data_IF_873234997504
#
_entry.id   IF_873234997504
#
_cell.length_a   1.000
_cell.length_b   1.000
_cell.length_c   1.000
_cell.angle_alpha   90.00
_cell.angle_beta   90.00
_cell.angle_gamma   90.00
#
_symmetry.space_group_name_H-M   'P 1'
#
loop_
_entity.id
_entity.type
_entity.pdbx_description
1 polymer ?
#
# COMPACT_ATOMS: atom_id res chain seq x y z
N UNK A 1 3.65 17.81 -7.84
CA UNK A 1 2.09 18.67 -7.94
C UNK A 1 1.46 17.87 -8.54
N UNK A 2 1.98 17.45 -10.38
CA UNK A 2 0.99 17.01 -11.34
C UNK A 2 0.59 15.73 -11.02
N UNK A 3 1.05 14.36 -10.90
CA UNK A 3 0.75 13.80 -10.89
C UNK A 3 -0.62 13.11 -9.11
N UNK A 4 -0.61 14.25 -8.69
CA UNK A 4 -1.64 14.41 -7.26
C UNK A 4 -2.86 14.71 -8.07
N UNK A 5 -2.81 15.31 -9.20
CA UNK A 5 -4.48 15.75 -9.85
C UNK A 5 -5.11 14.78 -10.48
N UNK A 6 -4.17 13.97 -11.14
CA UNK A 6 -4.89 12.83 -11.64
C UNK A 6 -5.92 12.05 -10.65
N UNK A 7 -5.18 10.98 -9.75
CA UNK A 7 -6.62 10.54 -8.77
C UNK A 7 -8.01 11.76 -8.29
N UNK A 8 -7.32 12.88 -7.91
CA UNK A 8 -8.46 13.41 -7.53
C UNK A 8 -9.27 13.38 -8.67
N UNK A 9 -9.03 14.04 -9.91
CA UNK A 9 -9.76 13.64 -10.90
C UNK A 9 -10.91 12.74 -11.18
N UNK A 10 -10.45 11.86 -11.01
CA UNK A 10 -11.22 10.39 -10.92
C UNK A 10 -11.89 10.32 -10.43
N UNK A 11 -11.56 10.32 -8.52
CA UNK A 11 -12.80 10.19 -7.72
C UNK A 11 -13.45 10.80 -7.49
N UNK A 12 -13.47 12.34 -8.68
CA UNK A 12 -14.97 12.96 -8.98
C UNK A 12 -15.53 12.08 -10.11
N UNK A 13 -15.01 12.02 -10.78
CA UNK A 13 -15.59 11.80 -12.09
C UNK A 13 -16.49 10.32 -12.31
N UNK A 14 -15.96 9.27 -11.45
CA UNK A 14 -16.65 7.68 -11.37
C UNK A 14 -17.75 7.95 -10.41
N UNK A 15 -18.07 8.36 -9.61
CA UNK A 15 -19.36 8.22 -8.82
C UNK A 15 -20.54 9.07 -10.18
N UNK A 16 -20.37 10.28 -10.77
CA UNK A 16 -20.29 11.01 -11.54
C UNK A 16 -21.10 10.44 -13.04
N UNK A 17 -20.24 9.33 -13.59
CA UNK A 17 -20.36 8.80 -14.40
C UNK A 17 -21.58 7.82 -14.30
N UNK A 18 -21.17 7.11 -13.10
CA UNK A 18 -21.90 6.00 -12.67
C UNK A 18 -23.32 6.56 -11.94
N UNK A 19 -23.48 7.62 -11.33
CA UNK A 19 -25.16 8.28 -11.58
C UNK A 19 -25.42 8.29 -12.80
N UNK A 20 -24.67 8.70 -14.01
CA UNK A 20 -25.32 9.56 -14.88
C UNK A 20 -25.93 7.96 -15.78
N UNK A 21 -25.07 7.10 -16.25
CA UNK A 21 -25.39 5.71 -16.71
C UNK A 21 -26.27 5.05 -16.12
N UNK A 22 -25.88 4.46 -14.51
CA UNK A 22 -26.37 3.33 -13.99
C UNK A 22 -27.34 3.89 -13.25
N UNK A 23 -27.56 4.93 -13.27
CA UNK A 23 -29.23 5.43 -12.22
C UNK A 23 -29.16 5.24 -9.99
N UNK A 24 -29.78 5.64 -9.71
CA UNK A 24 -29.22 5.97 -8.26
C UNK A 24 -28.75 4.64 -7.82
N UNK A 25 -29.83 3.22 -8.56
CA UNK A 25 -29.46 1.97 -7.43
C UNK A 25 -27.99 1.39 -8.06
N UNK A 26 -27.65 1.71 -9.31
CA UNK A 26 -26.33 1.48 -9.41
C UNK A 26 -25.03 2.45 -9.04
N UNK A 27 -25.15 3.16 -8.58
CA UNK A 27 -25.04 4.12 -7.83
C UNK A 27 -24.36 3.83 -6.36
N UNK A 28 -25.05 3.26 -5.83
CA UNK A 28 -25.40 3.07 -4.46
C UNK A 28 -23.99 1.56 -4.51
N UNK A 29 -24.55 0.58 -5.49
CA UNK A 29 -23.74 -0.72 -5.76
C UNK A 29 -22.23 -0.02 -6.04
N UNK A 30 -22.05 0.91 -6.46
CA UNK A 30 -20.76 1.08 -7.06
C UNK A 30 -20.02 1.71 -5.70
N UNK A 31 -20.54 2.82 -5.13
CA UNK A 31 -20.16 3.23 -3.80
C UNK A 31 -19.90 1.75 -3.17
N UNK A 32 -21.20 1.40 -2.78
CA UNK A 32 -21.08 0.04 -1.37
C UNK A 32 -19.66 -0.87 -2.04
N UNK A 33 -19.75 -0.89 -3.14
CA UNK A 33 -18.78 -2.16 -3.56
C UNK A 33 -17.29 -1.65 -3.53
N UNK A 34 -16.56 -0.34 -3.72
CA UNK A 34 -15.51 0.29 -3.60
C UNK A 34 -15.08 0.26 -2.52
N UNK A 35 -16.79 1.04 -1.38
CA UNK A 35 -15.87 0.95 0.12
C UNK A 35 -15.09 -0.56 0.84
N UNK A 36 -15.82 -1.30 0.29
CA UNK A 36 -15.46 -2.45 0.65
C UNK A 36 -14.12 -3.07 0.07
N UNK A 37 -13.81 -3.05 -0.91
CA UNK A 37 -12.43 -3.52 -1.95
C UNK A 37 -11.68 -2.48 -1.42
N UNK A 38 -11.99 -1.55 -0.85
CA UNK A 38 -10.80 0.06 -1.15
C UNK A 38 -10.84 -0.08 0.51
N UNK A 39 -11.26 -0.57 1.26
CA UNK A 39 -11.15 -0.86 2.80
C UNK A 39 -9.80 -2.48 2.77
N UNK A 40 -10.06 -2.94 2.05
CA UNK A 40 -9.61 -4.31 1.69
C UNK A 40 -7.98 -4.04 1.52
N UNK A 41 -8.12 -3.54 0.27
CA UNK A 41 -6.91 -3.04 -0.34
C UNK A 41 -6.15 -2.32 0.53
N UNK A 42 -6.56 -0.94 1.27
CA UNK A 42 -5.72 -0.13 1.93
C UNK A 42 -5.12 -0.60 3.10
N UNK A 43 -6.08 -1.57 3.70
CA UNK A 43 -5.23 -2.37 4.64
C UNK A 43 -3.86 -3.22 4.31
N UNK A 44 -3.99 -4.06 2.97
CA UNK A 44 -3.16 -4.84 2.59
C UNK A 44 -2.17 -4.44 2.19
N UNK A 45 -2.11 -2.80 1.58
CA UNK A 45 -1.23 -2.27 1.21
C UNK A 45 -0.32 -1.46 2.59
N UNK A 46 -0.49 -0.90 3.25
CA UNK A 46 -0.02 -0.46 4.55
C UNK A 46 0.45 -1.85 5.30
N UNK A 47 -0.11 -2.77 5.47
CA UNK A 47 0.48 -3.80 6.14
C UNK A 47 1.86 -4.65 5.14
N UNK A 48 1.54 -4.03 4.11
CA UNK A 48 2.58 -5.26 3.51
C UNK A 48 4.23 -4.43 3.32
N UNK A 49 3.40 -2.85 3.21
CA UNK A 49 4.64 -1.95 3.72
C UNK A 49 5.35 -1.77 4.46
N UNK A 50 4.57 -1.97 5.48
CA UNK A 50 5.31 -2.00 6.79
C UNK A 50 5.66 -3.01 7.13
N UNK A 51 5.57 -4.29 6.90
CA UNK A 51 6.50 -5.46 6.74
C UNK A 51 7.98 -5.30 6.27
N UNK A 52 7.84 -5.10 5.12
CA UNK A 52 9.06 -5.02 4.69
C UNK A 52 10.45 -3.91 5.22
N UNK A 53 9.69 -2.49 6.18
CA UNK A 53 10.44 -1.23 6.81
C UNK A 53 10.51 -2.69 7.92
N UNK A 54 10.19 -3.38 8.39
CA UNK A 54 10.13 -4.08 10.00
C UNK A 54 11.00 -5.30 9.54
N UNK A 55 10.92 -5.85 8.44
CA UNK A 55 12.02 -7.05 8.38
C UNK A 55 13.35 -6.77 8.05
N UNK A 56 13.76 -5.72 7.32
CA UNK A 56 15.23 -4.43 7.19
C UNK A 56 15.70 -4.30 8.67
N UNK A 57 14.89 -3.54 9.36
CA UNK A 57 14.86 -3.46 10.65
C UNK A 57 15.22 -4.40 11.36
N UNK A 58 14.70 -5.96 11.45
CA UNK A 58 14.53 -6.91 12.19
C UNK A 58 16.05 -7.37 11.68
N UNK A 59 17.21 -7.34 10.71
CA UNK A 59 17.91 -7.99 10.45
C UNK A 59 18.85 -6.78 10.63
N UNK A 60 19.02 -5.35 10.44
CA UNK A 60 19.30 -4.48 10.86
C UNK A 60 20.07 -4.33 12.46
N UNK A 61 19.23 -4.86 13.68
CA UNK A 61 19.31 -5.07 14.88
C UNK A 61 19.99 -6.37 14.71
N UNK A 62 20.27 -7.18 13.82
CA UNK A 62 20.84 -8.82 14.05
C UNK A 62 19.97 -9.63 14.58
N UNK A 63 18.75 -9.59 14.54
CA UNK A 63 17.90 -10.94 14.97
C UNK A 63 17.72 -11.76 14.08
N UNK A 64 18.06 -11.60 13.10
CA UNK A 64 18.18 -12.64 11.82
C UNK A 64 19.89 -13.55 12.57
N UNK A 65 20.16 -14.79 12.24
CA UNK A 65 20.78 -15.41 12.46
C UNK A 65 21.14 -16.74 11.24
N UNK A 66 22.34 -16.50 11.01
CA UNK A 66 22.85 -17.76 9.55
C UNK A 66 22.56 -18.80 10.61
N UNK A 67 23.13 -19.96 9.56
CA UNK A 67 22.71 -21.53 9.76
C UNK A 67 23.90 -21.72 10.60
N UNK A 68 25.53 -20.92 10.69
CA UNK A 68 26.04 -20.84 11.41
C UNK A 68 26.39 -20.16 12.87
N UNK A 69 25.24 -19.79 13.06
CA UNK A 69 24.86 -18.77 14.42
C UNK A 69 25.57 -17.30 13.98
N UNK A 70 25.98 -17.05 13.20
CA UNK A 70 26.60 -15.48 12.42
C UNK A 70 25.47 -14.66 12.75
N UNK A 71 25.09 -13.46 13.26
CA UNK A 71 24.12 -12.63 13.36
C UNK A 71 24.26 -11.94 11.95
N UNK A 72 22.99 -12.12 11.03
CA UNK A 72 23.35 -11.20 9.49
C UNK A 72 23.08 -10.15 9.82
N UNK A 73 24.10 -9.25 9.40
CA UNK A 73 23.98 -7.51 9.34
C UNK A 73 24.42 -7.06 8.18
N UNK A 74 24.48 -5.62 8.02
CA UNK A 74 23.88 -5.01 7.26
C UNK A 74 24.64 -5.03 5.78
N UNK A 75 25.80 -5.92 6.20
CA UNK A 75 26.58 -6.11 5.12
C UNK A 75 26.53 -6.92 4.22
N UNK A 76 25.36 -7.48 4.43
CA UNK A 76 24.78 -9.19 4.03
C UNK A 76 23.80 -8.77 2.77
N UNK A 77 23.98 -9.81 1.85
CA UNK A 77 23.06 -9.29 0.61
C UNK A 77 21.60 -9.49 1.03
N UNK A 78 21.41 -9.88 1.92
CA UNK A 78 20.22 -10.38 2.49
C UNK A 78 19.03 -9.04 2.95
N UNK A 79 20.43 -8.44 3.54
CA UNK A 79 19.66 -7.11 4.27
C UNK A 79 19.91 -5.89 2.63
N UNK A 80 20.69 -6.24 1.64
CA UNK A 80 20.72 -5.29 0.23
C UNK A 80 18.77 -5.76 -0.67
N UNK A 81 18.58 -7.04 -0.44
CA UNK A 81 17.32 -7.97 -0.98
C UNK A 81 16.40 -7.05 0.01
N UNK A 82 16.10 -6.84 1.12
CA UNK A 82 15.17 -5.59 2.10
C UNK A 82 15.61 -4.70 1.64
N UNK A 83 16.42 -3.91 1.31
CA UNK A 83 16.48 -2.83 1.17
C UNK A 83 15.68 -2.57 -0.30
N UNK A 84 15.42 -3.53 -1.06
CA UNK A 84 14.97 -3.25 -2.57
C UNK A 84 13.11 -3.61 -2.05
N UNK A 85 13.02 -4.48 -0.91
CA UNK A 85 11.91 -4.86 -0.60
C UNK A 85 10.96 -3.07 0.16
N UNK A 86 11.76 -2.65 1.12
CA UNK A 86 11.28 -0.97 1.45
C UNK A 86 11.39 -0.02 0.55
N UNK A 87 12.25 -0.26 -0.49
CA UNK A 87 11.53 0.86 -1.98
C UNK A 87 10.82 0.41 -2.57
N UNK A 88 9.84 -0.67 -2.41
CA UNK A 88 8.59 -0.90 -3.24
C UNK A 88 7.66 -0.71 -1.66
N UNK A 89 7.89 -1.16 -0.75
CA UNK A 89 7.06 -0.91 0.39
C UNK A 89 6.75 0.35 0.91
N UNK A 90 7.56 1.35 0.62
CA UNK A 90 7.37 2.76 0.85
C UNK A 90 6.00 3.50 0.21
N UNK A 91 6.19 3.48 -0.86
CA UNK A 91 5.21 4.19 -1.67
C UNK A 91 3.20 3.55 -1.57
N UNK A 92 3.53 1.86 -0.87
CA UNK A 92 2.20 1.58 0.14
C UNK A 92 1.55 1.96 0.89
N UNK A 93 2.70 2.17 1.87
CA UNK A 93 2.49 2.55 3.60
C UNK A 93 1.86 4.38 2.95
N UNK A 94 3.02 4.67 2.57
CA UNK A 94 2.96 6.17 3.14
C UNK A 94 2.34 7.11 2.03
N UNK A 95 1.91 6.70 0.38
CA UNK A 95 1.01 7.42 -0.01
C UNK A 95 -0.40 6.78 -0.27
N UNK A 96 -0.22 5.45 -1.58
CA UNK A 96 -1.28 4.57 -1.83
C UNK A 96 -2.53 4.27 -0.69
N UNK A 97 -1.79 3.34 0.47
CA UNK A 97 -2.66 2.78 1.45
C UNK A 97 -3.23 3.92 1.97
N UNK A 98 -2.95 4.97 2.90
CA UNK A 98 -3.48 6.19 3.71
C UNK A 98 -4.05 6.65 2.46
N UNK A 99 -3.74 6.92 1.41
CA UNK A 99 -5.03 7.63 0.30
C UNK A 99 -6.04 6.75 0.16
N UNK A 100 -6.25 5.32 -0.38
CA UNK A 100 -7.15 4.82 -0.57
C UNK A 100 -8.20 4.77 0.78
N UNK A 101 -7.83 4.46 2.23
CA UNK A 101 -8.69 4.87 3.38
C UNK A 101 -9.18 5.80 3.69
N UNK A 102 -8.42 7.37 2.79
CA UNK A 102 -9.78 8.30 2.99
C UNK A 102 -10.31 8.70 1.55
N UNK A 103 -10.14 8.02 0.69
CA UNK A 103 -11.08 7.80 -0.67
C UNK A 103 -12.36 7.16 -0.44
N UNK A 104 -12.41 6.21 0.34
CA UNK A 104 -13.56 5.35 0.71
C UNK A 104 -14.61 5.70 1.47
#
# INVERSE_FOLDING_TARGET
MRLVFSPIIHSMICPLLGGFFLGTRGLIWLLSGMNVLGMCLSLFLINSGQSWVSARKYVLFGHLKAADGTAIGPDSAQYGYLGVGEMIGGPLEDTSGPALNNFV
#
